data_IF_154656167928
#
_entry.id   IF_154656167928
#
_cell.length_a   1.000
_cell.length_b   1.000
_cell.length_c   1.000
_cell.angle_alpha   90.00
_cell.angle_beta   90.00
_cell.angle_gamma   90.00
#
_symmetry.space_group_name_H-M   'P 1'
#
loop_
_entity.id
_entity.type
_entity.pdbx_description
1 polymer ?
#
# COMPACT_ATOMS: atom_id res chain seq x y z
N UNK A 1 -19.68 -4.97 -4.58
CA UNK A 1 -18.31 -4.63 -5.26
C UNK A 1 -17.56 -3.98 -4.78
N UNK A 2 -18.16 -3.17 -3.21
CA UNK A 2 -17.14 -2.74 -2.27
C UNK A 2 -16.92 -3.90 -1.27
N UNK A 3 -17.78 -4.37 -1.21
CA UNK A 3 -17.36 -5.61 -0.11
C UNK A 3 -16.34 -6.50 0.38
N UNK A 4 -15.87 -7.05 -1.17
CA UNK A 4 -14.58 -8.19 -1.37
C UNK A 4 -13.12 -7.16 -1.17
N UNK A 5 -13.18 -6.37 -1.25
CA UNK A 5 -11.59 -5.89 -1.05
C UNK A 5 -11.14 -5.45 0.59
N UNK A 6 -12.35 -4.63 1.28
CA UNK A 6 -12.24 -4.83 2.45
C UNK A 6 -12.32 -5.70 3.01
N UNK A 7 -12.26 -7.34 3.07
CA UNK A 7 -12.94 -8.33 3.40
C UNK A 7 -11.48 -8.83 3.37
N UNK A 8 -10.93 -8.91 2.21
CA UNK A 8 -9.36 -9.32 2.18
C UNK A 8 -8.34 -8.55 2.65
N UNK A 9 -8.58 -7.47 2.38
CA UNK A 9 -7.66 -6.44 2.57
C UNK A 9 -7.30 -6.38 4.82
N UNK A 10 -8.63 -6.50 5.24
CA UNK A 10 -8.76 -7.06 6.63
C UNK A 10 -8.38 -8.34 6.78
N UNK A 11 -7.96 -8.99 6.04
CA UNK A 11 -7.70 -10.26 6.24
C UNK A 11 -6.13 -10.01 6.37
N UNK A 12 -5.37 -9.21 4.97
CA UNK A 12 -4.02 -8.97 5.12
C UNK A 12 -3.71 -8.56 6.78
N UNK A 13 -4.36 -7.48 6.57
CA UNK A 13 -3.55 -6.62 8.02
C UNK A 13 -3.25 -7.53 9.18
N UNK A 14 -4.66 -8.48 9.23
CA UNK A 14 -4.85 -9.33 10.39
C UNK A 14 -3.37 -10.65 10.28
N UNK A 15 -3.22 -10.61 8.79
CA UNK A 15 -2.24 -11.95 9.13
C UNK A 15 -0.43 -11.46 8.60
N UNK A 16 -0.49 -9.87 8.79
CA UNK A 16 0.85 -9.29 8.48
C UNK A 16 0.89 -8.55 10.06
N UNK A 17 -0.11 -8.73 11.23
CA UNK A 17 -0.20 -8.21 12.39
C UNK A 17 0.19 -6.92 12.42
N UNK A 18 -0.21 -6.21 11.29
CA UNK A 18 -0.32 -5.01 11.06
C UNK A 18 -1.32 -4.07 11.72
N UNK A 19 -1.16 -2.91 11.42
CA UNK A 19 -2.49 -2.05 12.49
C UNK A 19 -3.42 -0.95 11.44
N UNK A 20 -2.88 -0.73 10.13
CA UNK A 20 -3.81 -0.74 9.06
C UNK A 20 -3.22 -1.11 7.42
N UNK A 21 -3.91 -0.69 6.42
CA UNK A 21 -3.94 -0.99 5.23
C UNK A 21 -4.39 -0.44 4.32
N UNK A 22 -4.11 -0.13 3.16
CA UNK A 22 -4.66 -0.07 2.06
C UNK A 22 -4.83 -1.18 0.48
N UNK A 23 -5.84 -1.12 -0.24
CA UNK A 23 -5.32 -1.26 -1.87
C UNK A 23 -5.53 0.13 -2.76
N UNK A 24 -4.70 0.03 -4.00
CA UNK A 24 -5.28 1.13 -4.79
C UNK A 24 -5.31 0.40 -5.77
N UNK A 25 -6.02 0.70 -6.82
CA UNK A 25 -6.17 0.41 -8.26
C UNK A 25 -5.56 1.37 -9.14
N UNK A 26 -4.62 1.03 -10.36
CA UNK A 26 -4.37 1.75 -11.05
C UNK A 26 -5.67 1.94 -12.57
N UNK A 27 -5.80 3.26 -12.53
CA UNK A 27 -6.26 3.83 -13.68
C UNK A 27 -5.66 4.10 -14.91
N UNK A 28 -5.31 3.52 -15.72
CA UNK A 28 -4.64 3.31 -17.03
C UNK A 28 -5.22 5.18 -17.63
N UNK A 29 -6.53 5.52 -17.55
CA UNK A 29 -6.75 7.01 -18.24
C UNK A 29 -6.16 8.14 -17.57
N UNK A 30 -6.01 7.43 -16.49
CA UNK A 30 -5.65 9.23 -15.62
C UNK A 30 -4.17 9.01 -15.31
N UNK A 31 -3.84 7.79 -15.21
CA UNK A 31 -2.17 7.54 -14.80
C UNK A 31 -2.28 7.51 -13.08
N UNK A 32 -3.43 7.66 -12.75
CA UNK A 32 -2.93 7.87 -11.13
C UNK A 32 -3.57 5.83 -10.63
N UNK A 33 -3.16 5.98 -9.30
CA UNK A 33 -3.28 5.02 -8.36
C UNK A 33 -5.32 5.63 -7.70
N UNK A 34 -6.13 4.64 -7.44
CA UNK A 34 -7.16 5.19 -7.21
C UNK A 34 -7.43 4.18 -6.17
N UNK A 35 -7.98 4.59 -4.46
CA UNK A 35 -7.70 3.76 -3.27
C UNK A 35 -9.28 3.34 -3.45
N UNK A 36 -9.34 2.02 -3.30
CA UNK A 36 -10.41 0.97 -3.63
C UNK A 36 -10.80 0.29 -2.51
N UNK A 37 -9.84 -0.20 -0.99
CA UNK A 37 -10.10 -0.42 0.40
C UNK A 37 -9.17 0.39 1.09
N UNK A 38 -9.85 0.61 2.79
CA UNK A 38 -8.89 0.95 3.51
C UNK A 38 -9.38 0.04 4.51
N UNK A 39 -8.10 -0.03 5.59
CA UNK A 39 -9.22 -0.28 7.03
C UNK A 39 -8.85 0.69 7.84
N UNK A 40 -10.15 1.11 8.98
CA UNK A 40 -10.24 2.02 10.12
C UNK A 40 -9.09 1.92 10.35
N UNK A 41 -9.04 3.16 11.25
CA UNK A 41 -7.99 3.36 12.24
C UNK A 41 -6.71 4.54 11.14
N UNK A 42 -6.72 4.73 10.44
CA UNK A 42 -6.15 5.55 9.07
C UNK A 42 -7.05 7.34 9.26
N UNK A 43 -6.53 8.42 9.91
CA UNK A 43 -7.18 9.80 9.43
C UNK A 43 -7.42 9.63 8.21
N UNK A 44 -8.40 10.70 8.30
CA UNK A 44 -9.20 11.26 7.13
C UNK A 44 -8.68 11.72 6.13
N UNK A 45 -7.93 13.14 6.65
CA UNK A 45 -6.98 13.70 6.08
C UNK A 45 -5.70 12.28 5.05
N UNK A 46 -5.46 11.47 5.72
CA UNK A 46 -4.90 11.33 5.06
C UNK A 46 -5.44 10.35 3.98
N UNK A 47 -6.42 9.81 4.24
CA UNK A 47 -7.51 8.75 3.51
C UNK A 47 -7.62 9.78 2.03
N UNK A 48 -8.26 11.11 2.42
CA UNK A 48 -8.07 12.09 1.34
C UNK A 48 -6.83 12.15 0.59
N UNK A 49 -5.83 12.33 1.55
CA UNK A 49 -4.60 12.87 0.11
C UNK A 49 -4.20 11.32 -0.39
N UNK A 50 -4.53 10.30 -0.03
CA UNK A 50 -3.74 9.16 -0.41
C UNK A 50 -5.00 8.61 -1.51
N UNK A 51 -6.26 9.39 -1.75
CA UNK A 51 -7.44 8.86 -2.57
C UNK A 51 -6.98 8.83 -4.04
N UNK A 52 -6.19 9.48 -4.76
CA UNK A 52 -5.78 9.51 -6.17
C UNK A 52 -3.95 10.07 -6.25
N UNK A 53 -3.26 8.87 -6.06
CA UNK A 53 -1.91 8.60 -6.23
C UNK A 53 -1.42 9.39 -7.63
N UNK A 54 -0.90 10.08 -8.45
CA UNK A 54 0.42 10.01 -9.33
C UNK A 54 0.89 9.00 -9.59
N UNK A 55 1.80 8.20 -10.89
CA UNK A 55 2.69 7.23 -10.84
C UNK A 55 3.92 8.39 -10.43
N UNK A 56 4.62 7.48 -9.54
CA UNK A 56 6.09 7.62 -9.16
C UNK A 56 5.89 9.32 -8.52
N UNK A 57 4.78 9.25 -7.02
CA UNK A 57 4.52 9.84 -6.05
C UNK A 57 3.92 8.96 -4.95
N UNK A 58 4.88 9.58 -3.79
CA UNK A 58 4.36 8.80 -2.74
C UNK A 58 4.83 7.25 -2.67
N UNK A 59 4.61 6.44 -1.34
CA UNK A 59 5.25 4.95 -1.04
C UNK A 59 4.66 4.45 -2.52
N UNK A 60 2.94 4.39 -2.60
CA UNK A 60 2.50 3.47 -3.43
C UNK A 60 2.89 3.88 -5.18
N UNK A 61 3.05 5.05 -5.37
CA UNK A 61 3.33 5.19 -6.89
C UNK A 61 4.76 5.18 -7.00
N UNK A 62 5.56 5.24 -6.39
CA UNK A 62 6.66 4.82 -6.37
C UNK A 62 6.89 3.48 -6.62
N UNK A 63 6.38 2.70 -5.42
CA UNK A 63 6.21 0.84 -5.76
C UNK A 63 5.56 0.44 -7.25
N UNK A 64 4.68 1.24 -7.15
CA UNK A 64 3.70 0.70 -8.28
C UNK A 64 4.91 1.22 -10.18
N UNK A 65 5.19 2.13 -9.81
CA UNK A 65 6.16 2.95 -11.20
C UNK A 65 7.75 2.02 -11.29
N UNK A 66 8.16 1.59 -9.84
CA UNK A 66 9.27 0.82 -9.73
C UNK A 66 9.06 -0.57 -10.47
N UNK A 67 8.20 -0.96 -10.75
CA UNK A 67 7.45 -2.44 -10.06
C UNK A 67 8.11 -3.35 -8.98
N UNK A 68 8.49 -2.69 -7.99
CA UNK A 68 9.02 -3.46 -6.78
C UNK A 68 8.46 -3.36 -5.90
N UNK A 69 8.45 -3.94 -4.63
CA UNK A 69 8.96 -3.57 -3.23
C UNK A 69 8.84 -2.53 -2.49
N UNK A 70 8.43 -1.94 -1.60
CA UNK A 70 8.97 -0.49 -0.72
C UNK A 70 8.57 -0.65 0.23
N UNK A 71 9.98 -1.53 1.43
CA UNK A 71 10.16 -1.51 2.55
C UNK A 71 10.38 -0.06 3.61
N UNK A 72 9.95 0.18 4.40
CA UNK A 72 10.40 1.48 5.55
C UNK A 72 10.26 0.98 6.67
N UNK A 73 11.24 0.64 7.58
CA UNK A 73 11.03 0.40 8.79
C UNK A 73 10.65 1.00 10.10
N UNK A 74 11.11 2.47 9.19
CA UNK A 74 10.59 3.74 10.22
C UNK A 74 10.54 4.82 9.38
N UNK A 75 9.14 5.41 9.45
CA UNK A 75 9.00 6.61 8.36
C UNK A 75 9.21 7.65 9.13
N UNK A 76 9.61 7.77 10.71
CA UNK A 76 10.21 9.26 10.79
C UNK A 76 11.83 9.30 10.68
N UNK A 77 12.67 8.38 10.64
CA UNK A 77 13.71 8.69 10.46
C UNK A 77 14.11 8.12 9.07
N UNK A 78 13.08 7.49 8.48
CA UNK A 78 13.57 7.31 6.53
C UNK A 78 13.58 8.98 5.78
N UNK A 79 14.70 9.00 4.93
CA UNK A 79 14.74 10.34 4.39
C UNK A 79 14.54 10.20 2.74
N UNK A 80 13.93 8.87 2.02
CA UNK A 80 13.16 8.85 1.29
C UNK A 80 12.94 10.22 0.57
N UNK A 81 12.68 10.56 -0.73
CA UNK A 81 12.20 11.69 -1.41
C UNK A 81 10.75 11.49 -1.27
N UNK A 82 10.21 10.29 -1.62
CA UNK A 82 8.70 9.67 -2.17
C UNK A 82 8.33 10.00 -0.39
N UNK A 83 8.69 9.82 0.43
CA UNK A 83 7.27 9.66 2.00
C UNK A 83 7.27 11.32 2.40
N UNK A 84 6.07 11.04 1.63
CA UNK A 84 5.36 12.73 1.66
C UNK A 84 4.92 12.93 3.48
N UNK A 85 4.82 14.69 3.83
CA UNK A 85 5.32 14.94 4.94
C UNK A 85 3.54 13.76 5.99
N UNK A 86 2.71 14.14 4.79
CA UNK A 86 1.31 14.03 5.70
C UNK A 86 1.36 12.13 6.27
N UNK A 87 2.30 11.49 5.35
CA UNK A 87 2.28 9.62 5.61
C UNK A 87 3.14 9.83 7.41
N UNK A 88 4.39 10.75 7.81
CA UNK A 88 4.73 10.89 9.33
C UNK A 88 3.37 11.11 10.42
N UNK A 89 2.29 12.11 10.13
CA UNK A 89 1.51 12.76 10.99
C UNK A 89 0.47 11.47 11.28
N UNK A 90 0.79 10.53 10.66
CA UNK A 90 -0.36 9.60 10.53
C UNK A 90 -0.25 8.62 11.60
N UNK A 91 1.13 8.56 12.55
CA UNK A 91 1.46 7.78 13.33
C UNK A 91 1.80 6.01 13.47
N UNK A 92 1.43 6.25 11.68
CA UNK A 92 2.74 4.98 10.95
C UNK A 92 3.94 5.04 11.08
N UNK A 93 4.73 3.81 11.87
CA UNK A 93 6.29 3.83 11.71
C UNK A 93 6.80 3.18 10.64
N UNK A 94 6.56 1.61 10.35
CA UNK A 94 6.61 0.59 9.60
C UNK A 94 5.74 0.62 8.88
N UNK A 95 6.56 0.64 7.44
CA UNK A 95 5.44 0.19 6.39
C UNK A 95 5.92 -0.44 5.35
N UNK A 96 4.56 -1.58 4.25
CA UNK A 96 4.98 -2.56 3.43
C UNK A 96 4.20 -2.42 2.38
N UNK A 97 5.09 -1.67 1.32
CA UNK A 97 3.82 -1.55 -0.21
C UNK A 97 4.41 -2.70 -1.40
N UNK A 98 3.16 -3.39 -1.93
CA UNK A 98 3.99 -4.11 -2.96
C UNK A 98 3.17 -3.75 -4.00
N UNK A 99 3.67 -3.79 -6.04
CA UNK A 99 2.98 -3.58 -6.74
C UNK A 99 2.08 -5.27 -6.87
N UNK A 100 0.46 -4.95 -7.13
CA UNK A 100 -0.24 -5.92 -7.69
C UNK A 100 -0.12 -6.04 -9.26
N UNK A 101 0.80 -7.37 -9.58
CA UNK A 101 0.80 -7.45 -11.48
C UNK A 101 -0.92 -8.51 -11.96
N UNK A 102 -1.32 -7.99 -13.20
CA UNK A 102 -1.91 -8.81 -14.06
C UNK A 102 -0.02 -9.14 -15.34
N UNK A 103 0.19 -10.39 -14.92
CA UNK A 103 1.04 -10.50 -15.71
C UNK A 103 2.56 -9.52 -15.48
N UNK A 104 3.10 -9.12 -16.28
CA UNK A 104 3.80 -8.55 -16.72
C UNK A 104 3.50 -6.46 -16.11
N UNK A 105 2.20 -6.51 -15.81
CA UNK A 105 1.55 -5.06 -16.05
C UNK A 105 1.31 -4.67 -14.62
N UNK A 106 1.19 -3.92 -13.75
CA UNK A 106 1.06 -3.31 -12.30
C UNK A 106 -0.63 -2.74 -12.71
N UNK A 107 -1.52 -3.22 -12.43
CA UNK A 107 -2.65 -2.83 -11.95
C UNK A 107 -3.27 -2.17 -10.52
N UNK A 108 -2.02 -2.33 -9.52
CA UNK A 108 -2.06 -1.10 -8.60
C UNK A 108 -1.17 -2.01 -7.05
N UNK A 109 -1.40 -1.55 -6.25
CA UNK A 109 -0.61 -1.63 -4.88
C UNK A 109 -1.52 -2.57 -3.79
N UNK A 110 -0.89 -2.83 -2.84
CA UNK A 110 -0.92 -3.29 -1.70
C UNK A 110 -0.40 -2.93 -0.51
N UNK A 111 -0.80 -1.68 0.58
CA UNK A 111 0.31 -1.48 1.46
C UNK A 111 -0.41 -1.81 3.35
N UNK A 112 0.47 -2.31 3.82
CA UNK A 112 0.22 -2.43 5.09
C UNK A 112 1.12 -1.48 6.25
N UNK A 113 0.71 -1.23 7.23
CA UNK A 113 1.19 -0.18 8.06
C UNK A 113 1.10 -0.43 9.55
N UNK A 114 2.16 0.07 10.20
CA UNK A 114 2.20 -0.53 11.46
C UNK A 114 2.13 0.52 12.38
N UNK A 115 2.05 1.17 13.41
CA UNK A 115 2.37 2.54 13.87
C UNK A 115 3.66 2.59 15.14
N UNK A 116 4.09 1.12 15.18
CA UNK A 116 5.45 1.21 15.63
C UNK A 116 6.34 0.39 14.72
N UNK A 117 7.72 1.02 14.74
CA UNK A 117 8.57 0.90 13.55
C UNK A 117 8.77 -0.95 13.67
N UNK A 118 8.88 -1.27 12.11
CA UNK A 118 8.75 -2.41 11.56
C UNK A 118 9.48 -3.17 10.84
N UNK A 119 10.71 -4.03 10.80
CA UNK A 119 10.88 -4.02 9.60
C UNK A 119 10.56 -5.51 9.57
N UNK A 120 10.13 -5.55 8.07
CA UNK A 120 9.17 -6.75 7.54
C UNK A 120 10.13 -7.25 6.60
N UNK A 121 10.60 -9.29 6.89
CA UNK A 121 11.31 -9.84 6.44
C UNK A 121 10.74 -9.78 4.76
N UNK A 122 11.53 -10.58 4.46
CA UNK A 122 12.02 -11.45 2.95
C UNK A 122 10.89 -12.12 2.81
N UNK A 123 10.45 -12.94 3.44
CA UNK A 123 8.98 -14.00 3.41
C UNK A 123 7.74 -13.42 3.60
N UNK A 124 8.06 -12.10 4.70
CA UNK A 124 6.60 -11.73 4.49
C UNK A 124 6.25 -10.87 3.41
N UNK A 125 7.28 -10.21 2.54
CA UNK A 125 7.40 -9.28 1.38
C UNK A 125 6.79 -10.18 0.45
N UNK A 126 7.46 -11.59 -0.01
CA UNK A 126 7.25 -12.30 -0.92
C UNK A 126 5.64 -13.11 -0.62
N UNK A 127 5.35 -13.48 0.67
CA UNK A 127 3.75 -13.15 0.91
C UNK A 127 2.99 -11.87 0.49
N UNK A 128 2.93 -11.12 0.80
CA UNK A 128 2.11 -10.24 0.30
C UNK A 128 1.77 -10.01 -1.34
N UNK A 129 3.55 -10.11 -1.92
CA UNK A 129 3.49 -10.27 -3.60
C UNK A 129 2.67 -11.37 -3.90
N UNK A 130 2.42 -12.78 -3.74
CA UNK A 130 1.73 -13.69 -4.17
C UNK A 130 0.01 -13.37 -3.79
N UNK A 131 0.04 -12.78 -2.31
CA UNK A 131 -1.61 -12.24 -2.63
C UNK A 131 -1.96 -11.31 -3.22
N UNK A 132 -1.18 -10.11 -3.76
CA UNK A 132 -1.68 -9.31 -4.73
C UNK A 132 -1.30 -10.10 -6.10
N UNK A 133 -0.70 -11.10 -6.61
CA UNK A 133 -0.74 -12.01 -7.95
C UNK A 133 -2.64 -12.66 -7.51
N UNK A 134 -2.64 -12.89 -6.64
CA UNK A 134 -4.37 -13.62 -6.30
C UNK A 134 -5.40 -12.97 -6.70
N UNK A 135 -4.63 -11.33 -6.14
CA UNK A 135 -5.89 -10.57 -6.29
C UNK A 135 -6.05 -9.71 -7.73
N UNK A 136 -5.28 -10.09 -8.64
CA UNK A 136 -5.22 -9.10 -9.83
C UNK A 136 -6.25 -9.36 -10.63
N UNK A 137 -6.96 -10.76 -10.38
CA UNK A 137 -7.66 -11.47 -11.32
C UNK A 137 -9.67 -10.42 -10.75
N UNK A 138 -9.52 -9.52 -9.54
CA UNK A 138 -10.19 -8.83 -8.96
C UNK A 138 -10.21 -7.52 -9.60
N UNK A 139 -9.07 -6.82 -10.28
CA UNK A 139 -8.99 -5.73 -10.44
C UNK A 139 -9.89 -4.76 -11.44
#
# INVERSE_FOLDING_TARGET
MENSFNTVLATIVSRFSADVGTIHKLDKKDNQLHLVAYTHGIPENIIEGVRKIPLGKGIAGTTAQEKKPTVIGDLVTDRTDYVIPIARTAGIQGMMCVPVFDKEEVVGTISVGCVKERQFTEPEIDKLIEIGKELADTF
#
